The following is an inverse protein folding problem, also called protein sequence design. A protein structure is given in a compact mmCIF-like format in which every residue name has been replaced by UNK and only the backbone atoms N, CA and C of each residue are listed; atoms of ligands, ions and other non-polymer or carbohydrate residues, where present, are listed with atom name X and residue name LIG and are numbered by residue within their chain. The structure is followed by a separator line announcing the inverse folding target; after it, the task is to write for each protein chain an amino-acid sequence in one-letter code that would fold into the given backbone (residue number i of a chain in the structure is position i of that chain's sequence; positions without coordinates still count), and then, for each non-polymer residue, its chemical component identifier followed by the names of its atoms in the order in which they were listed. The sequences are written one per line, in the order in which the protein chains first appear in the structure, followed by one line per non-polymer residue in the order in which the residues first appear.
data_IF_417957649295
#
_entry.id   IF_417957649295
#
_cell.length_a   1.000
_cell.length_b   1.000
_cell.length_c   1.000
_cell.angle_alpha   90.00
_cell.angle_beta   90.00
_cell.angle_gamma   90.00
#
_symmetry.space_group_name_H-M   'P 1'
#
loop_
_entity.id
_entity.type
_entity.pdbx_description
1 polymer ?
#
# COMPACT_ATOMS: atom_id res chain seq x y z
N UNK A 1 20.39 -4.86 -12.15
CA UNK A 1 18.60 -4.52 -12.00
C UNK A 1 18.83 -5.54 -10.70
N UNK A 2 17.95 -4.04 -9.85
CA UNK A 2 18.17 -4.45 -8.01
C UNK A 2 17.12 -5.54 -8.12
N UNK A 3 15.68 -5.57 -9.26
CA UNK A 3 14.57 -6.28 -8.69
C UNK A 3 15.03 -7.88 -9.30
N UNK A 4 15.86 -7.81 -10.46
CA UNK A 4 16.05 -9.23 -10.98
C UNK A 4 17.13 -9.97 -9.73
N UNK A 5 18.29 -8.68 -8.85
CA UNK A 5 19.09 -9.90 -7.72
C UNK A 5 18.32 -10.19 -6.62
N UNK A 6 17.40 -9.16 -6.15
CA UNK A 6 16.36 -9.30 -4.96
C UNK A 6 15.87 -10.69 -5.48
N UNK A 7 15.03 -10.95 -6.23
CA UNK A 7 14.55 -12.20 -6.96
C UNK A 7 15.43 -13.72 -6.86
N UNK A 8 16.52 -13.18 -7.25
CA UNK A 8 17.52 -14.67 -7.36
C UNK A 8 17.47 -14.99 -5.50
N UNK A 9 17.93 -13.75 -4.95
CA UNK A 9 18.37 -13.92 -3.25
C UNK A 9 16.57 -14.85 -2.70
N UNK A 10 16.17 -14.07 -3.24
CA UNK A 10 14.63 -14.87 -2.42
C UNK A 10 14.77 -16.04 -3.15
N UNK A 11 14.47 -16.41 -4.39
CA UNK A 11 14.79 -18.13 -4.40
C UNK A 11 16.09 -19.09 -3.58
N UNK A 12 17.13 -18.50 -3.98
CA UNK A 12 18.40 -18.89 -3.33
C UNK A 12 18.44 -18.85 -1.86
N UNK A 13 17.84 -18.21 -1.26
CA UNK A 13 17.60 -18.64 0.36
C UNK A 13 15.94 -18.77 0.87
N UNK A 14 15.31 -19.03 -0.16
CA UNK A 14 13.67 -19.66 0.03
C UNK A 14 13.22 -18.46 1.01
N UNK A 15 13.49 -17.20 0.49
CA UNK A 15 12.86 -15.93 1.67
C UNK A 15 11.16 -15.40 0.51
N UNK A 16 10.11 -15.83 1.71
CA UNK A 16 9.13 -15.41 1.31
C UNK A 16 8.93 -14.17 0.78
N UNK A 17 8.11 -13.70 -0.44
CA UNK A 17 7.20 -12.44 -0.49
C UNK A 17 6.81 -11.03 0.04
N UNK A 18 6.41 -11.83 1.38
CA UNK A 18 6.26 -10.98 2.18
C UNK A 18 6.83 -10.21 3.25
N UNK A 19 8.01 -11.03 3.29
CA UNK A 19 9.41 -10.59 4.44
C UNK A 19 10.04 -9.80 3.76
N UNK A 20 10.01 -10.01 2.25
CA UNK A 20 10.79 -9.21 1.44
C UNK A 20 10.47 -7.95 1.08
N UNK A 21 9.27 -7.72 0.74
CA UNK A 21 8.04 -6.49 0.67
C UNK A 21 8.44 -5.47 2.43
N UNK A 22 8.55 -6.43 3.35
CA UNK A 22 8.44 -5.28 4.27
C UNK A 22 9.90 -5.15 4.51
N UNK A 23 10.77 -5.73 3.93
CA UNK A 23 12.35 -5.10 3.86
C UNK A 23 12.53 -3.87 3.01
N UNK A 24 11.57 -4.07 1.55
CA UNK A 24 11.75 -2.61 0.95
C UNK A 24 11.01 -1.96 1.25
N UNK A 25 9.91 -1.75 1.59
CA UNK A 25 9.52 -0.94 2.50
C UNK A 25 10.12 -0.04 3.17
N UNK A 26 10.86 -0.48 4.31
CA UNK A 26 11.86 -0.54 5.60
C UNK A 26 12.82 0.58 4.87
N UNK A 27 13.33 0.03 3.63
CA UNK A 27 14.40 0.56 3.20
C UNK A 27 14.36 1.44 2.03
N UNK A 28 13.39 2.06 1.96
CA UNK A 28 12.67 2.30 0.73
C UNK A 28 12.37 3.89 1.62
N UNK A 29 11.52 4.14 2.59
CA UNK A 29 11.15 4.96 3.90
C UNK A 29 12.71 5.58 4.65
N UNK A 30 13.41 4.60 4.52
CA UNK A 30 14.44 5.02 5.23
C UNK A 30 15.84 6.02 4.76
N UNK A 31 15.73 5.94 3.17
CA UNK A 31 16.46 6.76 2.16
C UNK A 31 16.23 8.36 2.63
N UNK A 32 15.07 8.85 2.90
CA UNK A 32 14.64 10.43 2.86
C UNK A 32 14.61 10.44 4.36
N UNK A 33 15.25 11.95 4.46
CA UNK A 33 15.04 12.71 5.43
C UNK A 33 13.80 13.56 5.24
N UNK A 34 12.61 12.83 5.83
CA UNK A 34 11.32 13.67 6.39
C UNK A 34 10.93 14.98 6.63
N UNK A 35 10.27 16.00 5.96
CA UNK A 35 9.78 16.49 6.41
C UNK A 35 8.73 16.97 7.52
N UNK A 36 8.64 18.01 8.50
CA UNK A 36 8.23 17.93 9.45
C UNK A 36 6.94 18.78 9.50
N UNK A 37 6.77 19.33 8.34
CA UNK A 37 5.13 19.94 8.41
C UNK A 37 4.44 19.13 7.25
N UNK A 38 3.19 19.09 8.00
CA UNK A 38 2.27 17.59 8.22
C UNK A 38 2.09 17.73 6.50
N UNK A 39 1.27 18.86 5.51
CA UNK A 39 1.32 18.72 4.39
C UNK A 39 2.36 18.66 3.41
N UNK A 40 3.63 19.45 3.48
CA UNK A 40 5.22 18.74 2.57
C UNK A 40 5.66 17.68 2.93
N UNK A 41 5.42 16.82 4.01
CA UNK A 41 5.45 16.05 4.40
C UNK A 41 4.38 14.43 3.25
N UNK A 42 3.43 14.86 3.35
CA UNK A 42 2.78 14.27 2.39
C UNK A 42 3.26 13.94 1.01
N UNK A 43 3.14 15.83 0.42
CA UNK A 43 3.27 15.71 -0.84
C UNK A 43 5.15 15.06 -1.32
N UNK A 44 5.66 15.08 -0.12
CA UNK A 44 7.08 14.30 -0.38
C UNK A 44 7.18 12.99 -0.10
N UNK A 45 6.53 12.22 0.28
CA UNK A 45 6.03 10.74 0.47
C UNK A 45 5.57 10.17 -0.46
N UNK A 46 4.20 10.88 -1.08
CA UNK A 46 3.79 10.37 -2.44
C UNK A 46 4.39 11.06 -4.00
N UNK A 47 5.53 11.44 -3.75
CA UNK A 47 6.71 12.02 -5.20
C UNK A 47 7.80 11.07 -4.68
N UNK A 48 8.39 10.57 -3.63
CA UNK A 48 9.09 9.36 -3.46
C UNK A 48 8.85 7.93 -3.68
N UNK A 49 7.20 7.44 -3.10
CA UNK A 49 6.48 6.16 -3.06
C UNK A 49 6.15 6.10 -4.86
N UNK A 50 6.09 7.29 -5.54
CA UNK A 50 5.36 7.34 -7.31
C UNK A 50 6.48 6.80 -7.78
N UNK A 51 7.95 7.22 -7.46
CA UNK A 51 9.30 6.73 -8.17
C UNK A 51 9.55 5.34 -8.19
N UNK A 52 9.20 4.93 -6.74
CA UNK A 52 9.73 3.63 -6.20
C UNK A 52 8.61 2.35 -6.25
N UNK A 53 7.28 3.23 -7.41
CA UNK A 53 6.32 2.08 -7.15
C UNK A 53 6.62 0.89 -8.05
N UNK A 54 7.48 1.06 -9.30
CA UNK A 54 7.68 -0.18 -10.20
C UNK A 54 8.45 -1.26 -8.69
N UNK A 55 9.51 -0.59 -8.32
CA UNK A 55 10.25 -1.65 -7.12
C UNK A 55 9.53 -2.01 -6.64
N UNK A 56 8.32 -1.96 -5.60
CA UNK A 56 7.41 -1.64 -4.95
C UNK A 56 6.06 -2.91 -5.53
N UNK A 57 5.92 -3.01 -6.35
CA UNK A 57 5.21 -3.65 -7.66
C UNK A 57 5.33 -4.97 -7.85
N UNK A 58 6.74 -4.83 -7.91
CA UNK A 58 7.86 -6.26 -7.96
C UNK A 58 7.88 -7.39 -6.82
N UNK A 59 7.44 -6.64 -5.87
CA UNK A 59 7.45 -7.45 -4.94
C UNK A 59 6.19 -7.61 -3.68
N UNK A 60 4.51 -7.38 -4.66
CA UNK A 60 3.37 -7.29 -4.21
C UNK A 60 2.88 -8.41 -5.35
N UNK A 61 2.77 -9.40 -5.91
CA UNK A 61 2.14 -10.22 -6.19
C UNK A 61 1.14 -10.86 -5.95
N UNK A 62 1.50 -10.81 -4.59
CA UNK A 62 0.60 -12.18 -4.20
C UNK A 62 -0.10 -11.07 -2.80
N UNK A 63 -1.65 -11.27 -2.73
CA UNK A 63 -2.51 -10.53 -2.16
C UNK A 63 -2.29 -10.69 -0.52
N UNK A 64 -1.23 -11.85 0.12
CA UNK A 64 -0.55 -11.49 1.61
C UNK A 64 0.70 -10.54 1.27
N UNK A 65 1.36 -10.64 0.54
CA UNK A 65 2.54 -9.33 0.34
C UNK A 65 2.34 -8.03 0.09
N UNK A 66 0.54 -7.66 -0.53
CA UNK A 66 0.14 -6.90 -0.85
C UNK A 66 -0.40 -5.75 0.96
N UNK A 67 -1.03 -7.31 1.47
CA UNK A 67 -1.71 -6.86 2.50
C UNK A 67 -0.42 -7.05 3.45
N UNK A 68 0.71 -7.56 3.64
CA UNK A 68 1.88 -7.20 4.23
C UNK A 68 2.41 -5.19 4.32
N UNK A 69 2.45 -5.01 3.17
CA UNK A 69 2.87 -3.78 2.60
C UNK A 69 1.57 -2.20 3.54
N UNK A 70 0.38 -2.52 3.38
CA UNK A 70 -0.68 -1.94 3.99
C UNK A 70 -0.29 -2.08 5.04
N UNK A 71 0.22 -3.20 6.04
CA UNK A 71 0.18 -3.28 7.53
C UNK A 71 0.82 -1.72 7.86
N UNK A 72 2.84 -2.43 7.02
CA UNK A 72 3.59 -1.81 6.84
C UNK A 72 3.48 -0.17 7.01
N UNK A 73 2.37 0.54 5.95
CA UNK A 73 2.45 1.53 6.26
C UNK A 73 1.51 2.24 7.04
N UNK A 74 0.29 1.34 7.54
CA UNK A 74 -0.42 1.81 8.37
C UNK A 74 0.57 1.75 10.05
N UNK A 75 1.46 0.92 10.28
CA UNK A 75 2.21 0.84 11.56
C UNK A 75 3.21 2.22 10.83
N UNK A 76 3.90 2.62 9.96
CA UNK A 76 4.54 3.31 9.75
C UNK A 76 4.13 4.84 9.62
N UNK A 77 2.74 5.60 9.49
CA UNK A 77 1.79 6.31 9.59
C UNK A 77 1.47 6.55 10.72
N UNK A 78 1.43 5.74 11.51
CA UNK A 78 0.81 5.52 12.73
C UNK A 78 2.36 6.13 13.62
N UNK A 79 3.65 5.48 13.68
CA UNK A 79 4.67 5.82 14.37
C UNK A 79 5.26 6.80 13.94
N UNK A 80 4.82 7.79 13.16
CA UNK A 80 5.57 9.14 12.42
C UNK A 80 3.96 10.20 12.77
N UNK A 81 4.24 10.60 13.81
CA UNK A 81 2.81 12.05 13.70
C UNK A 81 2.64 12.68 12.26
N UNK A 82 3.71 12.95 12.01
CA UNK A 82 3.83 13.85 10.79
C UNK A 82 2.90 12.88 9.35
N UNK A 83 3.06 11.56 9.59
CA UNK A 83 2.50 11.23 8.34
C UNK A 83 1.02 10.46 8.23
N UNK A 84 0.29 10.82 9.79
CA UNK A 84 -0.64 10.80 10.11
C UNK A 84 -2.22 10.94 8.90
N UNK A 85 -2.23 12.40 8.25
CA UNK A 85 -3.09 11.96 6.94
C UNK A 85 -2.09 12.12 5.86
N UNK A 86 -1.56 11.43 5.51
CA UNK A 86 -1.17 10.71 4.63
C UNK A 86 -1.29 9.41 4.08
N UNK A 87 -1.32 8.72 4.99
CA UNK A 87 -2.03 7.28 4.99
C UNK A 87 -3.20 6.67 3.76
N UNK A 88 -4.23 7.42 4.02
CA UNK A 88 -5.13 7.19 2.51
C UNK A 88 -4.54 7.62 1.34
N UNK A 89 -3.67 8.88 1.61
CA UNK A 89 -2.57 9.38 0.01
C UNK A 89 -1.95 8.26 -0.43
N UNK A 90 -1.40 7.53 0.04
CA UNK A 90 -0.32 6.41 -0.04
C UNK A 90 -1.16 5.18 -0.57
N UNK A 91 -1.87 4.82 0.17
CA UNK A 91 -2.96 3.85 -0.22
C UNK A 91 -3.67 3.69 -1.80
N UNK A 92 -4.10 5.04 -1.84
CA UNK A 92 -4.58 5.77 -2.82
C UNK A 92 -3.39 5.54 -4.09
N UNK A 93 -2.50 6.11 -3.87
CA UNK A 93 -1.07 5.97 -4.83
C UNK A 93 -0.71 4.62 -5.42
N UNK A 94 -1.17 3.43 -4.31
CA UNK A 94 -0.42 2.48 -4.95
C UNK A 94 -1.57 1.81 -5.33
N UNK A 95 -2.83 1.81 -4.88
CA UNK A 95 -3.95 1.49 -5.92
C UNK A 95 -3.82 1.60 -7.40
N UNK A 96 -3.69 2.98 -7.80
CA UNK A 96 -3.11 3.55 -9.09
C UNK A 96 -2.24 3.22 -9.74
N UNK A 97 -1.11 2.96 -9.06
CA UNK A 97 0.00 2.35 -9.42
C UNK A 97 0.18 0.79 -9.76
N UNK A 98 -0.81 0.09 -9.45
CA UNK A 98 -0.70 -1.36 -9.39
C UNK A 98 0.07 -1.90 -8.05
N UNK A 99 0.35 -1.41 -7.38
CA UNK A 99 1.01 -2.29 -5.59
C UNK A 99 0.06 -2.68 -5.55
N UNK A 100 -0.91 -2.12 -5.41
CA UNK A 100 -1.99 -2.45 -4.39
C UNK A 100 -3.28 -2.69 -5.28
N UNK A 101 -3.91 -4.28 -5.10
CA UNK A 101 -5.71 -4.12 -5.61
C UNK A 101 -6.44 -4.01 -4.68
N UNK A 102 -7.69 -4.57 -4.81
CA UNK A 102 -8.85 -3.87 -4.32
C UNK A 102 -8.78 -5.01 -3.38
N UNK A 103 -8.99 -6.36 -3.69
CA UNK A 103 -9.14 -7.44 -2.25
C UNK A 103 -8.34 -7.26 -1.27
N UNK A 104 -7.04 -6.77 -1.32
CA UNK A 104 -6.14 -6.59 0.06
C UNK A 104 -6.53 -5.03 0.91
N UNK A 105 -7.09 -4.33 -0.07
CA UNK A 105 -7.30 -2.82 0.90
C UNK A 105 -8.80 -3.36 1.40
N UNK A 106 -9.69 -4.12 0.88
CA UNK A 106 -11.52 -4.50 1.47
C UNK A 106 -10.61 -5.21 2.91
N UNK A 107 -9.75 -6.27 2.62
CA UNK A 107 -9.79 -7.39 3.56
C UNK A 107 -9.57 -6.41 4.75
N UNK A 108 -7.92 -5.50 4.44
CA UNK A 108 -7.53 -4.65 5.93
C UNK A 108 -8.53 -3.95 6.44
N UNK A 109 -8.94 -3.32 5.45
CA UNK A 109 -10.23 -2.47 5.89
C UNK A 109 -11.67 -3.48 7.30
N UNK A 110 -12.12 -3.95 6.35
CA UNK A 110 -13.04 -5.04 7.08
C UNK A 110 -12.46 -5.84 8.48
N UNK A 111 -11.19 -6.62 8.58
CA UNK A 111 -10.86 -7.27 9.81
C UNK A 111 -9.21 -7.30 9.82
N UNK A 112 -8.30 -7.29 8.81
CA UNK A 112 -6.94 -7.71 8.95
C UNK A 112 -6.06 -6.44 9.44
N UNK A 113 -6.68 -5.87 9.80
CA UNK A 113 -6.02 -3.81 10.14
C UNK A 113 -5.13 -4.51 11.61
N UNK A 114 -3.77 -3.88 11.69
CA UNK A 114 -3.97 -3.45 13.22
C UNK A 114 -4.65 -2.11 13.98
N UNK A 115 -4.43 -2.73 15.34
CA UNK A 115 -4.53 -1.68 16.47
C UNK A 115 -4.60 -0.25 16.57
N UNK A 116 -3.14 0.13 15.71
CA UNK A 116 -2.55 1.34 16.04
C UNK A 116 -2.98 2.06 14.87
N UNK A 117 -3.85 3.20 15.40
CA UNK A 117 -4.38 4.53 14.39
C UNK A 117 -5.56 3.38 14.02
N UNK A 118 -5.76 2.61 14.47
CA UNK A 118 -7.31 1.60 13.69
C UNK A 118 -8.11 3.06 13.52
N UNK A 119 -9.33 3.83 14.79
CA UNK A 119 -10.21 4.71 14.03
C UNK A 119 -10.14 5.60 13.00
N UNK A 120 -9.12 6.18 13.53
CA UNK A 120 -8.47 6.92 12.56
C UNK A 120 -8.59 6.73 11.14
N UNK A 121 -7.16 5.67 10.76
CA UNK A 121 -7.00 4.96 9.30
C UNK A 121 -8.50 4.62 8.52
N UNK A 122 -9.26 3.68 9.51
CA UNK A 122 -10.76 3.28 8.84
C UNK A 122 -11.39 4.89 8.30
N UNK A 123 -11.50 5.46 9.47
CA UNK A 123 -12.49 6.81 8.80
C UNK A 123 -11.75 7.18 7.34
N UNK A 124 -10.39 7.53 7.70
CA UNK A 124 -10.09 7.97 6.69
C UNK A 124 -10.24 7.49 5.40
N UNK A 125 -10.72 5.76 5.25
CA UNK A 125 -10.45 4.95 3.95
C UNK A 125 -11.91 4.93 3.68
N UNK A 126 -12.38 5.14 4.75
CA UNK A 126 -14.03 5.03 4.15
C UNK A 126 -14.31 5.55 2.91
N UNK A 127 -14.49 6.82 2.31
CA UNK A 127 -15.07 7.31 1.26
C UNK A 127 -14.30 6.53 -0.06
N UNK A 128 -13.08 5.99 -0.06
CA UNK A 128 -12.29 5.07 -0.90
C UNK A 128 -13.00 3.86 -1.01
N UNK A 129 -12.89 3.10 0.12
CA UNK A 129 -13.14 1.84 0.53
C UNK A 129 -14.93 1.90 -0.21
N UNK A 130 -15.47 2.91 -0.26
CA UNK A 130 -16.78 2.55 -0.72
C UNK A 130 -17.49 2.48 -1.96
N UNK A 131 -15.77 3.50 -2.77
CA UNK A 131 -15.80 3.61 -4.11
C UNK A 131 -15.25 2.42 -4.48
N UNK A 132 -14.35 1.85 -4.07
CA UNK A 132 -13.71 0.54 -4.32
C UNK A 132 -14.98 -1.03 -4.76
N UNK A 133 -16.00 -0.56 -3.77
CA UNK A 133 -17.11 -1.72 -3.82
C UNK A 133 -17.93 -1.45 -4.70
N UNK A 134 -18.35 0.50 -4.56
CA UNK A 134 -19.38 0.86 -6.20
C UNK A 134 -18.59 0.85 -7.10
N UNK A 135 -17.68 0.76 -7.76
CA UNK A 135 -16.52 0.60 -9.05
C UNK A 135 -16.63 -1.01 -9.39
N UNK A 136 -16.76 -2.53 -8.81
CA UNK A 136 -16.90 -3.31 -9.32
C UNK A 136 -18.56 -3.54 -9.30
N UNK A 137 -19.57 -3.04 -8.21
CA UNK A 137 -20.86 -3.21 -9.20
C UNK A 137 -21.54 -2.68 -10.26
N UNK A 138 -21.02 -1.73 -10.54
CA UNK A 138 -20.77 -1.06 -11.93
C UNK A 138 -20.69 -1.97 -12.80
N UNK A 139 -19.03 -2.23 -13.12
CA UNK A 139 -18.97 -3.28 -14.05
C UNK A 139 -18.86 -4.37 -13.87
N UNK A 140 -19.72 -4.96 -13.56
CA UNK A 140 -20.65 -6.07 -13.46
C UNK A 140 -21.84 -6.42 -13.64
N UNK A 141 -22.71 -5.12 -13.70
CA UNK A 141 -23.99 -4.70 -14.24
C UNK A 141 -24.31 -4.23 -15.73
N UNK A 142 -22.52 -3.84 -16.44
CA UNK A 142 -22.80 -3.99 -17.97
C UNK A 142 -22.11 -4.95 -18.52
N UNK A 143 -22.28 -6.04 -17.98
CA UNK A 143 -21.88 -7.25 -18.76
C UNK A 143 -23.30 -8.31 -18.66
N UNK A 144 -23.77 -7.99 -17.85
CA UNK A 144 -25.19 -8.98 -18.07
C UNK A 144 -26.80 -8.64 -19.42
N UNK A 145 -26.21 -6.99 -20.22
CA UNK A 145 -27.29 -6.64 -20.27
C UNK A 145 -26.94 -6.91 -22.17
N UNK A 146 -25.85 -7.71 -22.41
CA UNK A 146 -25.27 -7.76 -23.89
C UNK A 146 -24.87 -9.41 -24.43
N UNK A 147 -26.03 -10.60 -23.72
CA UNK A 147 -26.60 -11.61 -24.19
C UNK A 147 -27.88 -11.52 -25.07
#
# INVERSE_FOLDING_TARGET
DIILYVKEEMKKNNIPEPVVIGIVWSSVMSTVEWNKKEELVAEQAIKHLKQNSPLLAAFTTQGQSELTLLLKIQEYCYDNIHFMKAFQKIVVLFYKAEVLSEEPILKWYKDAHVAKGKSVFLEQMKKFVEWLKNAEEESESEAEEGD
#
